data_IF_607462963255
#
_entry.id   IF_607462963255
#
_cell.length_a   1.000
_cell.length_b   1.000
_cell.length_c   1.000
_cell.angle_alpha   90.00
_cell.angle_beta   90.00
_cell.angle_gamma   90.00
#
_symmetry.space_group_name_H-M   'P 1'
#
loop_
_entity.id
_entity.type
_entity.pdbx_description
1 polymer ?
#
# COMPACT_ATOMS: atom_id res chain seq x y z
N UNK A 1 12.11 9.17 -13.52
CA UNK A 1 12.92 8.88 -12.89
C UNK A 1 14.18 9.13 -12.86
N UNK A 2 15.01 9.44 -12.23
CA UNK A 2 16.33 10.12 -12.38
C UNK A 2 16.93 8.82 -11.84
N UNK A 3 17.30 8.44 -11.18
CA UNK A 3 17.54 7.45 -9.92
C UNK A 3 18.61 6.05 -10.96
N UNK A 4 18.36 5.24 -9.83
CA UNK A 4 19.49 3.82 -10.64
C UNK A 4 18.40 3.03 -10.86
N UNK A 5 18.40 2.22 -12.18
CA UNK A 5 17.65 1.38 -12.52
C UNK A 5 16.27 0.76 -11.55
N UNK A 6 15.02 0.96 -11.94
CA UNK A 6 14.11 0.24 -10.86
C UNK A 6 13.84 -1.08 -12.10
N UNK A 7 12.99 -1.78 -10.92
CA UNK A 7 12.57 -3.14 -11.39
C UNK A 7 11.04 -2.57 -11.85
N UNK A 8 10.65 -2.08 -12.49
CA UNK A 8 9.23 -1.88 -12.95
C UNK A 8 8.47 -2.36 -12.75
N UNK A 9 8.65 -3.92 -13.50
CA UNK A 9 7.79 -5.06 -13.16
C UNK A 9 7.31 -5.34 -12.36
N UNK A 10 8.21 -5.23 -10.71
CA UNK A 10 8.13 -6.14 -9.72
C UNK A 10 7.30 -5.12 -8.80
N UNK A 11 7.84 -3.61 -9.29
CA UNK A 11 6.64 -2.28 -8.21
C UNK A 11 5.27 -2.28 -8.71
N UNK A 12 4.88 -2.76 -10.38
CA UNK A 12 3.59 -2.87 -10.88
C UNK A 12 2.82 -4.30 -10.06
N UNK A 13 3.35 -4.87 -10.31
CA UNK A 13 2.86 -6.21 -9.98
C UNK A 13 2.67 -6.44 -8.22
N UNK A 14 3.86 -5.71 -7.89
CA UNK A 14 3.51 -5.24 -6.16
C UNK A 14 1.99 -4.96 -5.89
N UNK A 15 2.20 -3.42 -6.25
CA UNK A 15 0.97 -2.35 -6.55
C UNK A 15 -0.24 -3.13 -7.05
N UNK A 16 -0.34 -3.72 -7.72
CA UNK A 16 -2.16 -4.80 -8.44
C UNK A 16 -2.55 -5.73 -7.35
N UNK A 17 -1.28 -6.27 -6.33
CA UNK A 17 -1.70 -7.09 -5.33
C UNK A 17 -1.74 -7.01 -4.25
N UNK A 18 -1.23 -6.31 -3.81
CA UNK A 18 -1.10 -5.27 -2.58
C UNK A 18 -2.14 -5.36 -1.32
N UNK A 19 -3.60 -5.34 -1.27
CA UNK A 19 -4.63 -5.04 -0.87
C UNK A 19 -5.39 -6.05 -0.87
N UNK A 20 -5.28 -7.46 -1.79
CA UNK A 20 -6.28 -8.85 -1.94
C UNK A 20 -6.39 -9.51 -0.56
N UNK A 21 -5.82 -9.37 0.56
CA UNK A 21 -5.95 -9.74 1.77
C UNK A 21 -6.93 -8.30 2.54
N UNK A 22 -7.15 -7.28 1.81
CA UNK A 22 -8.13 -6.55 2.70
C UNK A 22 -9.98 -7.74 2.62
N UNK A 23 -10.25 -7.81 1.70
CA UNK A 23 -11.67 -8.80 2.15
C UNK A 23 -11.95 -8.98 3.80
N UNK A 24 -10.89 -8.96 4.31
CA UNK A 24 -10.96 -9.40 6.24
C UNK A 24 -11.41 -7.91 6.65
N UNK A 25 -11.63 -6.97 6.09
CA UNK A 25 -11.67 -5.51 6.46
C UNK A 25 -12.95 -5.00 6.46
N UNK A 26 -13.67 -5.66 5.31
CA UNK A 26 -15.08 -5.54 5.44
C UNK A 26 -16.14 -6.33 6.36
N UNK A 27 -17.17 -5.38 6.66
CA UNK A 27 -17.59 -5.55 7.95
C UNK A 27 -18.51 -6.62 7.82
N UNK A 28 -19.18 -7.82 8.69
CA UNK A 28 -19.97 -8.73 8.30
C UNK A 28 -21.41 -8.37 7.75
N UNK A 29 -21.75 -7.12 8.07
CA UNK A 29 -23.42 -6.32 7.68
C UNK A 29 -23.22 -5.64 6.60
N UNK A 30 -21.67 -5.58 5.76
CA UNK A 30 -21.91 -5.07 4.73
C UNK A 30 -22.59 -5.46 3.32
N UNK A 31 -23.11 -6.73 3.67
CA UNK A 31 -23.94 -6.83 2.70
C UNK A 31 -24.81 -8.35 3.48
N UNK A 32 -26.32 -8.35 2.64
CA UNK A 32 -26.96 -9.63 3.18
C UNK A 32 -27.31 -10.10 2.12
N UNK A 33 -26.21 -10.48 1.03
CA UNK A 33 -26.13 -11.26 -0.56
C UNK A 33 -25.63 -12.63 0.43
N UNK A 34 -26.25 -14.03 0.19
CA UNK A 34 -26.26 -15.10 0.76
C UNK A 34 -25.18 -15.75 0.13
N UNK A 35 -24.69 -15.54 -1.09
CA UNK A 35 -23.45 -15.56 -2.52
C UNK A 35 -22.53 -14.56 -1.69
N UNK A 36 -22.11 -13.36 -1.31
CA UNK A 36 -20.96 -12.39 -0.54
C UNK A 36 -20.88 -13.35 1.02
N UNK A 37 -21.67 -14.01 1.70
CA UNK A 37 -21.58 -13.92 2.80
C UNK A 37 -20.98 -16.06 3.03
N UNK A 38 -21.13 -16.06 1.70
CA UNK A 38 -20.51 -17.94 1.40
C UNK A 38 -19.25 -18.04 1.23
N UNK A 39 -18.91 -16.15 -0.22
CA UNK A 39 -17.83 -16.19 -0.41
C UNK A 39 -17.03 -16.00 1.08
N UNK A 40 -17.05 -14.59 1.58
CA UNK A 40 -16.57 -14.33 2.82
C UNK A 40 -16.32 -15.20 3.85
N UNK A 41 -16.96 -16.21 3.81
CA UNK A 41 -16.44 -17.50 5.23
C UNK A 41 -15.38 -18.34 4.27
N UNK A 42 -15.61 -18.89 3.60
CA UNK A 42 -14.83 -19.38 2.60
C UNK A 42 -13.43 -18.83 2.67
N UNK A 43 -13.22 -17.31 2.05
CA UNK A 43 -12.20 -16.95 2.34
C UNK A 43 -10.95 -16.94 3.49
N UNK A 44 -12.27 -16.41 4.76
CA UNK A 44 -11.59 -16.33 6.08
C UNK A 44 -11.29 -18.15 6.39
N UNK A 45 -11.99 -19.16 5.71
CA UNK A 45 -11.75 -20.17 6.37
C UNK A 45 -10.19 -21.22 6.09
N UNK A 46 -9.87 -20.43 4.88
CA UNK A 46 -8.62 -20.56 3.71
C UNK A 46 -7.25 -19.34 4.20
N UNK A 47 -7.54 -17.96 4.65
CA UNK A 47 -6.92 -18.04 4.34
C UNK A 47 -6.46 -16.78 5.77
N UNK A 48 -7.45 -17.16 6.89
CA UNK A 48 -6.99 -16.66 8.10
C UNK A 48 -8.09 -14.86 8.12
N UNK A 49 -7.48 -14.35 9.14
CA UNK A 49 -7.86 -13.00 9.40
C UNK A 49 -6.95 -12.07 9.43
N UNK A 50 -5.56 -12.17 9.18
CA UNK A 50 -4.39 -10.91 8.79
C UNK A 50 -4.54 -10.68 7.51
N UNK A 51 -4.96 -9.64 7.19
CA UNK A 51 -4.73 -8.81 5.83
C UNK A 51 -3.43 -8.57 5.57
N UNK A 52 -2.43 -8.71 6.13
CA UNK A 52 -1.21 -8.59 5.96
C UNK A 52 -0.43 -10.12 5.47
N UNK A 53 -0.57 -11.28 6.20
CA UNK A 53 -0.65 -12.32 5.92
C UNK A 53 -1.04 -13.16 4.52
N UNK A 54 -2.40 -12.96 4.71
CA UNK A 54 -3.01 -12.91 3.40
C UNK A 54 -2.81 -12.30 2.32
N UNK A 55 -2.39 -11.28 2.03
CA UNK A 55 -1.69 -10.67 0.77
C UNK A 55 -0.30 -11.57 0.70
N UNK A 56 0.54 -11.49 1.18
CA UNK A 56 1.71 -12.78 0.90
C UNK A 56 1.24 -13.89 0.51
N UNK A 57 0.26 -14.71 0.89
CA UNK A 57 0.03 -15.89 0.65
C UNK A 57 -0.75 -16.27 -0.61
N UNK A 58 -1.23 -15.06 -0.80
CA UNK A 58 -1.77 -14.87 -1.99
C UNK A 58 -0.77 -14.44 -3.41
N UNK A 59 0.05 -13.58 -2.98
CA UNK A 59 1.37 -13.04 -3.45
C UNK A 59 2.10 -14.30 -3.95
N UNK A 60 2.27 -15.16 -3.19
CA UNK A 60 2.81 -16.58 -3.49
C UNK A 60 1.98 -17.87 -4.44
N UNK A 61 0.87 -17.38 -4.34
CA UNK A 61 0.09 -18.19 -5.50
C UNK A 61 -0.08 -17.28 -6.66
N UNK A 62 0.03 -16.27 -6.70
CA UNK A 62 -0.25 -15.60 -8.05
C UNK A 62 1.32 -15.28 -8.41
N UNK A 63 2.15 -15.90 -8.29
CA UNK A 63 3.77 -16.07 -8.75
C UNK A 63 4.41 -15.14 -8.50
N UNK A 64 4.38 -14.35 -6.99
CA UNK A 64 4.93 -13.18 -6.76
C UNK A 64 6.61 -14.07 -6.10
N UNK A 65 7.84 -13.22 -6.94
CA UNK A 65 9.22 -14.10 -6.59
C UNK A 65 9.46 -13.17 -5.19
N UNK A 66 10.22 -13.95 -4.32
CA UNK A 66 10.92 -13.93 -3.00
C UNK A 66 11.28 -12.53 -2.67
N UNK A 67 11.61 -11.41 -3.91
CA UNK A 67 12.09 -10.05 -4.10
C UNK A 67 10.75 -9.26 -4.03
N UNK A 68 9.73 -9.79 -4.86
CA UNK A 68 8.43 -9.42 -4.77
C UNK A 68 7.84 -8.98 -3.53
N UNK A 69 7.60 -10.40 -3.07
CA UNK A 69 7.27 -10.57 -1.48
C UNK A 69 8.12 -9.51 -0.12
N UNK A 70 9.56 -9.08 -0.73
CA UNK A 70 10.12 -8.50 0.21
C UNK A 70 8.93 -7.27 -0.23
N UNK A 71 9.25 -6.57 -1.32
CA UNK A 71 8.68 -5.27 -1.48
C UNK A 71 7.05 -5.27 -0.57
N UNK A 72 6.67 -6.37 -1.27
CA UNK A 72 5.47 -6.36 -0.73
C UNK A 72 5.05 -6.00 1.12
N UNK A 73 5.97 -6.95 1.66
CA UNK A 73 6.03 -6.93 2.67
C UNK A 73 6.36 -5.62 3.63
N UNK A 74 7.51 -5.09 2.91
CA UNK A 74 8.05 -3.78 3.18
C UNK A 74 6.85 -2.11 2.89
N UNK A 75 6.17 -2.11 1.91
CA UNK A 75 5.27 -1.13 1.75
C UNK A 75 4.55 -0.96 3.39
N UNK A 76 4.54 -1.62 4.12
CA UNK A 76 3.45 -1.36 5.07
C UNK A 76 3.60 -0.43 5.80
N UNK A 77 3.08 0.84 6.02
CA UNK A 77 2.57 1.97 7.35
C UNK A 77 3.85 1.78 8.24
N UNK A 78 3.31 0.38 9.12
CA UNK A 78 4.01 0.53 10.24
C UNK A 78 5.66 -0.08 9.94
N UNK A 79 5.98 -0.48 8.81
CA UNK A 79 7.44 -0.45 8.73
C UNK A 79 8.31 0.99 8.02
N UNK A 80 7.35 2.00 8.11
CA UNK A 80 8.09 2.91 6.78
C UNK A 80 9.40 3.87 8.22
N UNK A 81 9.55 3.01 9.18
CA UNK A 81 11.57 3.97 9.76
C UNK A 81 12.38 2.70 8.99
N UNK A 82 12.09 1.21 8.92
CA UNK A 82 13.03 0.05 8.16
C UNK A 82 12.84 0.47 6.52
N UNK A 83 11.70 1.18 5.73
CA UNK A 83 11.52 1.21 4.60
C UNK A 83 12.70 2.73 4.06
N UNK A 84 12.42 3.73 5.31
CA UNK A 84 13.05 4.96 5.05
C UNK A 84 14.44 4.44 4.97
N UNK A 85 14.89 3.87 6.09
CA UNK A 85 16.46 3.32 6.09
C UNK A 85 17.29 2.25 5.10
N UNK A 86 16.04 1.69 4.43
CA UNK A 86 16.39 0.89 3.19
C UNK A 86 17.06 1.37 1.99
N UNK A 87 17.68 0.47 1.20
CA UNK A 87 18.29 1.28 -0.01
C UNK A 87 17.46 0.81 -1.10
N UNK A 88 16.58 0.25 -1.03
CA UNK A 88 15.75 -0.50 -2.02
C UNK A 88 14.65 0.62 -2.06
N UNK A 89 14.65 1.02 -3.35
CA UNK A 89 13.89 2.46 -3.99
C UNK A 89 12.27 1.61 -4.45
N UNK A 90 12.47 0.48 -5.21
CA UNK A 90 11.24 -0.40 -4.98
C UNK A 90 10.15 -0.38 -3.81
N UNK A 91 10.84 -1.07 -2.32
CA UNK A 91 9.77 -0.50 -1.29
C UNK A 91 9.76 0.63 -1.00
N UNK A 92 10.07 1.75 -1.18
CA UNK A 92 9.73 3.23 -1.13
C UNK A 92 8.67 3.37 -2.17
N UNK A 93 8.90 3.53 -3.39
CA UNK A 93 7.92 3.59 -4.04
C UNK A 93 6.36 3.08 -3.73
N UNK A 94 6.65 1.86 -3.38
CA UNK A 94 5.18 1.02 -3.37
C UNK A 94 4.54 1.49 -2.06
N UNK A 95 5.56 1.84 -0.88
CA UNK A 95 4.74 2.42 0.50
C UNK A 95 4.71 3.89 0.42
N UNK A 96 5.34 4.69 -0.67
CA UNK A 96 4.83 6.02 -1.06
C UNK A 96 3.09 6.15 -2.10
N UNK A 97 3.52 5.20 -2.85
CA UNK A 97 2.23 5.07 -3.50
C UNK A 97 0.68 4.26 -2.97
N UNK A 98 1.22 3.93 -1.74
CA UNK A 98 0.26 2.84 -0.93
C UNK A 98 -0.78 4.39 0.03
N UNK A 99 0.25 4.93 0.20
CA UNK A 99 0.26 5.83 1.40
C UNK A 99 -0.49 7.20 0.34
N UNK A 100 -0.24 7.30 -0.68
CA UNK A 100 -1.11 8.22 -1.06
C UNK A 100 -2.33 8.23 -1.75
N UNK A 101 -3.19 7.12 -2.02
CA UNK A 101 -3.94 6.89 -2.43
C UNK A 101 -5.35 6.80 -1.48
N UNK A 102 -6.32 7.26 -1.22
CA UNK A 102 -7.38 7.49 -0.47
C UNK A 102 -8.65 6.71 -1.49
N UNK A 103 -9.49 6.54 -0.60
CA UNK A 103 -10.75 6.03 -1.71
C UNK A 103 -11.08 6.96 -2.49
N UNK A 104 -11.38 8.53 -2.65
CA UNK A 104 -11.95 9.11 -3.42
C UNK A 104 -11.02 10.01 -4.15
N UNK A 105 -9.39 9.15 -4.33
CA UNK A 105 -8.96 9.81 -5.25
C UNK A 105 -7.32 9.65 -4.42
N UNK A 106 -6.59 10.44 -5.48
CA UNK A 106 -4.97 11.10 -5.09
C UNK A 106 -5.33 11.70 -3.95
N UNK A 107 -4.46 11.92 -2.86
CA UNK A 107 -3.80 12.91 -2.18
C UNK A 107 -2.89 13.33 -1.40
N UNK A 108 -2.68 14.27 -0.96
CA UNK A 108 -1.44 14.85 -0.66
C UNK A 108 -0.77 13.92 0.50
N UNK A 109 0.47 13.25 0.88
CA UNK A 109 0.71 12.04 1.95
C UNK A 109 0.28 12.54 3.33
N UNK A 110 0.35 14.31 3.79
CA UNK A 110 0.45 14.42 5.12
C UNK A 110 -1.35 14.69 5.14
N UNK A 111 -2.00 14.55 4.59
CA UNK A 111 -3.96 14.74 4.63
C UNK A 111 -3.88 12.97 4.95
N UNK A 112 -3.69 11.92 3.95
CA UNK A 112 -3.04 10.88 3.92
C UNK A 112 -3.22 10.26 5.43
N UNK A 113 -2.28 10.59 5.93
CA UNK A 113 -1.80 10.43 7.14
C UNK A 113 -2.65 10.63 8.32
N UNK A 114 -2.65 12.14 8.48
CA UNK A 114 -3.84 12.19 9.08
C UNK A 114 -5.09 11.48 9.27
N UNK A 115 -5.56 11.34 8.03
CA UNK A 115 -7.14 11.34 8.03
C UNK A 115 -6.57 9.15 8.98
N UNK A 116 -5.36 8.72 8.48
CA UNK A 116 -4.98 7.54 9.43
C UNK A 116 -4.55 7.46 10.59
N UNK A 117 -4.11 8.39 11.02
CA UNK A 117 -4.15 8.57 12.36
C UNK A 117 -5.47 8.94 13.45
N UNK A 118 -6.37 9.49 12.18
CA UNK A 118 -7.85 9.56 13.10
C UNK A 118 -8.55 8.01 12.88
N UNK A 119 -8.60 7.58 12.04
CA UNK A 119 -9.44 6.16 11.67
C UNK A 119 -8.81 5.33 12.28
N UNK A 120 -7.96 5.32 12.63
CA UNK A 120 -7.28 4.00 13.09
C UNK A 120 -6.86 4.19 14.65
N UNK A 121 -6.92 5.06 15.23
CA UNK A 121 -6.42 5.81 16.35
C UNK A 121 -7.39 4.69 18.21
N UNK A 122 -8.66 4.67 17.58
CA UNK A 122 -9.59 3.64 18.33
C UNK A 122 -9.30 2.45 18.33
N UNK A 123 -8.78 1.82 16.82
CA UNK A 123 -8.58 0.38 16.90
C UNK A 123 -7.45 -0.12 17.94
N UNK A 124 -7.94 -1.17 18.53
CA UNK A 124 -7.02 -2.20 19.59
C UNK A 124 -5.43 -2.72 18.18
N UNK A 125 -4.52 -2.75 19.41
CA UNK A 125 -3.14 -2.87 18.93
C UNK A 125 -2.93 -2.11 17.75
N UNK A 126 -3.45 -0.97 17.18
CA UNK A 126 -3.20 0.07 16.10
C UNK A 126 -1.94 0.93 16.38
N UNK A 127 -1.07 1.16 15.75
CA UNK A 127 0.41 1.96 15.57
C UNK A 127 -0.45 3.02 15.79
N UNK A 128 -1.12 3.73 15.16
CA UNK A 128 -2.20 4.84 15.44
C UNK A 128 -2.70 5.29 16.63
N UNK A 129 -2.34 4.14 17.26
CA UNK A 129 -3.83 4.73 18.93
C UNK A 129 -2.23 4.88 20.18
N UNK A 130 -1.10 5.31 19.49
CA UNK A 130 0.26 6.00 20.63
C UNK A 130 0.48 7.05 19.75
N UNK A 131 0.40 8.36 20.27
CA UNK A 131 0.37 9.80 19.43
C UNK A 131 1.87 9.40 18.70
N UNK A 132 2.87 9.52 20.01
CA UNK A 132 4.33 9.51 19.54
C UNK A 132 4.86 8.49 18.49
N UNK A 133 4.34 7.43 18.47
CA UNK A 133 4.36 6.45 17.13
C UNK A 133 4.15 6.51 16.20
N UNK A 134 2.57 7.26 16.45
CA UNK A 134 1.91 7.72 14.75
C UNK A 134 2.94 9.01 14.04
N UNK A 135 3.39 9.83 14.86
CA UNK A 135 3.80 11.16 14.12
C UNK A 135 5.52 10.27 13.87
N UNK A 136 6.05 9.64 14.83
CA UNK A 136 7.35 9.01 14.65
C UNK A 136 7.19 7.81 12.79
N UNK A 137 6.12 7.60 12.79
CA UNK A 137 6.07 7.04 11.41
C UNK A 137 5.55 7.56 10.15
N UNK A 138 4.61 8.73 10.59
CA UNK A 138 4.68 9.92 9.72
C UNK A 138 6.37 10.80 9.28
N UNK A 139 6.40 10.83 10.03
CA UNK A 139 7.77 11.52 9.92
C UNK A 139 9.22 10.71 9.26
N UNK A 140 8.63 9.51 9.20
CA UNK A 140 9.22 8.39 8.19
C UNK A 140 8.71 8.14 7.10
N UNK A 141 7.19 8.43 6.71
CA UNK A 141 6.75 8.68 5.81
C UNK A 141 7.03 9.99 4.69
N UNK A 142 7.29 10.99 5.14
CA UNK A 142 7.28 11.94 4.96
C UNK A 142 8.91 12.27 4.39
N UNK A 143 9.96 11.54 5.10
CA UNK A 143 11.58 10.86 4.70
C UNK A 143 11.68 9.80 3.56
N UNK A 144 10.70 8.68 3.19
CA UNK A 144 10.64 8.55 1.94
C UNK A 144 10.45 8.98 1.20
N UNK A 145 9.16 9.84 0.87
CA UNK A 145 8.63 11.09 0.09
C UNK A 145 9.45 11.73 -0.45
N UNK A 146 10.29 12.11 0.13
CA UNK A 146 11.65 12.98 0.21
C UNK A 146 12.43 12.46 -0.51
N UNK A 147 12.87 11.34 -0.53
CA UNK A 147 13.98 10.15 -0.54
C UNK A 147 13.58 9.83 -2.35
N UNK A 148 12.36 9.38 -2.60
CA UNK A 148 11.69 9.10 -3.77
C UNK A 148 11.70 10.29 -4.97
N UNK A 149 11.21 11.66 -4.22
CA UNK A 149 11.38 13.03 -5.05
C UNK A 149 12.88 13.63 -5.48
N UNK A 150 13.65 13.23 -4.59
CA UNK A 150 15.12 13.63 -5.35
C UNK A 150 15.52 13.05 -6.39
N UNK A 151 14.92 11.69 -6.33
CA UNK A 151 14.85 11.21 -7.96
C UNK A 151 14.36 10.90 -8.33
N UNK A 152 13.47 11.90 -8.74
CA UNK A 152 12.69 12.56 -9.55
C UNK A 152 12.04 14.03 -10.70
N UNK A 153 11.84 13.91 -12.10
CA UNK A 153 12.03 15.29 -12.22
C UNK A 153 10.61 15.61 -12.21
N UNK A 154 9.76 15.07 -11.67
CA UNK A 154 8.32 15.74 -10.76
C UNK A 154 8.57 15.90 -9.30
N UNK A 155 7.25 16.53 -9.04
CA UNK A 155 7.46 16.78 -7.37
C UNK A 155 6.14 16.07 -7.16
N UNK A 156 5.68 16.38 -6.13
CA UNK A 156 4.54 15.64 -5.12
C UNK A 156 3.19 16.01 -5.49
N UNK A 157 3.19 17.54 -6.21
CA UNK A 157 1.47 17.94 -6.32
C UNK A 157 1.63 17.74 -8.03
N UNK A 158 2.31 17.43 -8.52
CA UNK A 158 2.23 17.02 -10.30
C UNK A 158 1.59 15.16 -10.13
N UNK A 159 1.69 14.76 -8.93
CA UNK A 159 0.83 13.24 -8.96
C UNK A 159 -0.67 13.45 -8.38
N UNK A 160 -1.58 13.85 -9.19
CA UNK A 160 -2.88 13.74 -9.03
C UNK A 160 -3.68 13.36 -9.39
N UNK A 161 -5.16 12.56 -9.44
CA UNK A 161 -6.10 12.41 -10.27
C UNK A 161 -6.31 12.52 -12.18
N UNK A 162 -5.68 13.87 -12.45
CA UNK A 162 -5.32 13.98 -13.62
C UNK A 162 -4.54 14.03 -14.43
N UNK A 163 -2.88 13.77 -13.32
CA UNK A 163 -1.99 13.49 -14.21
C UNK A 163 -1.77 11.77 -14.59
N UNK A 164 -2.58 10.97 -13.71
CA UNK A 164 -2.55 9.31 -13.95
C UNK A 164 -3.93 9.04 -14.64
N UNK A 165 -4.65 9.70 -14.81
CA UNK A 165 -5.35 9.42 -16.15
C UNK A 165 -5.07 8.50 -16.84
N UNK A 166 -3.93 8.68 -18.31
CA UNK A 166 -3.72 7.96 -19.09
C UNK A 166 -2.57 7.16 -18.75
N UNK A 167 -1.78 7.24 -17.11
CA UNK A 167 -1.73 6.25 -17.29
C UNK A 167 -1.95 4.88 -16.64
N UNK A 168 -3.50 4.75 -15.83
CA UNK A 168 -4.67 4.14 -15.89
C UNK A 168 -5.00 3.00 -16.80
N UNK A 169 -4.86 4.15 -18.02
CA UNK A 169 -5.32 3.36 -19.49
C UNK A 169 -4.64 2.70 -20.05
N UNK A 170 -3.18 2.85 -19.86
CA UNK A 170 -1.93 2.03 -20.71
C UNK A 170 -1.48 0.97 -19.52
N UNK A 171 -2.12 1.62 -18.27
CA UNK A 171 -1.79 0.02 -17.53
C UNK A 171 -2.91 -1.20 -17.66
N UNK A 172 -4.07 -0.59 -18.23
CA UNK A 172 -4.94 -2.05 -18.57
C UNK A 172 -4.29 -2.83 -19.82
N UNK A 173 -3.39 -2.16 -20.60
CA UNK A 173 -2.34 -2.99 -21.24
C UNK A 173 -1.17 -3.47 -21.53
N UNK A 174 -0.64 -3.29 -20.05
CA UNK A 174 0.52 -3.23 -19.50
C UNK A 174 1.02 -5.11 -19.22
N UNK A 175 1.86 -5.47 -20.25
CA UNK A 175 1.80 -7.00 -19.95
C UNK A 175 3.19 -6.81 -19.24
N UNK A 176 2.78 -7.97 -18.21
CA UNK A 176 3.61 -8.05 -16.54
C UNK A 176 4.38 -9.58 -17.30
#
# INVERSE_FOLDING_TARGET
WTGNKLDKNAIIRVCLLHDMGNMVKIPEDFSNDNEFIAIRKRYFDQYGTNDHEINLEIGKIEGLSDKELIILDGKRSRKNEQTLNSDSYEIKICAYCDQRVAPDGIVDLNTRLEDAKVRYKDKPLSVWSNEEKANHLIDCALGIEKQVMENCKISPKDINDESIKEYIIKLKYYDI
#
